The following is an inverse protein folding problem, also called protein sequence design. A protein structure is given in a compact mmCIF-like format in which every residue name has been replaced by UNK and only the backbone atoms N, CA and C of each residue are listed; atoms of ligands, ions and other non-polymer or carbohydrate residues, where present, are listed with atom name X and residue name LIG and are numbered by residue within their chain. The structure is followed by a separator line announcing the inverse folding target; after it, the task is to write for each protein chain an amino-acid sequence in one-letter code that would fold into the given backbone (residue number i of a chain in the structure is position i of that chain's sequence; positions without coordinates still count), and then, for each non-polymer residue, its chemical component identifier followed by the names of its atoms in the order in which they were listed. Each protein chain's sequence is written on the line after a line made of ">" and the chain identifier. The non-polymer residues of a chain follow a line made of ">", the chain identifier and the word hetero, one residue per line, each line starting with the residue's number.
data_IF_647647974489
#
_entry.id   IF_647647974489
#
_cell.length_a   1.000
_cell.length_b   1.000
_cell.length_c   1.000
_cell.angle_alpha   90.00
_cell.angle_beta   90.00
_cell.angle_gamma   90.00
#
_symmetry.space_group_name_H-M   'P 1'
#
loop_
_entity.id
_entity.type
_entity.pdbx_description
1 polymer ?
#
# COMPACT_ATOMS: atom_id res chain seq x y z
N UNK A 1 -16.62 4.19 -10.26
CA UNK A 1 -16.50 2.92 -9.08
C UNK A 1 -16.74 3.39 -7.98
N UNK A 2 -17.72 2.89 -6.63
CA UNK A 2 -17.45 3.68 -5.83
C UNK A 2 -16.55 2.81 -4.69
N UNK A 3 -16.29 3.50 -3.66
CA UNK A 3 -15.02 2.88 -2.92
C UNK A 3 -15.57 1.73 -2.32
N UNK A 4 -14.68 0.51 -1.78
CA UNK A 4 -15.42 -0.78 -0.98
C UNK A 4 -15.65 -0.38 0.58
N UNK A 5 -17.20 -0.88 0.57
CA UNK A 5 -17.30 -0.84 2.66
C UNK A 5 -16.27 -0.92 3.19
N UNK A 6 -15.43 -1.58 3.01
CA UNK A 6 -14.36 -2.02 3.92
C UNK A 6 -12.69 -0.95 3.98
N UNK A 7 -12.87 -0.14 3.02
CA UNK A 7 -12.48 1.37 3.24
C UNK A 7 -13.56 2.48 4.09
N UNK A 8 -14.32 2.48 4.10
CA UNK A 8 -15.72 3.35 5.02
C UNK A 8 -14.64 3.93 5.98
N UNK A 9 -14.11 5.09 6.21
CA UNK A 9 -13.86 5.90 7.50
C UNK A 9 -12.78 5.64 7.32
N UNK A 10 -11.76 4.86 6.78
CA UNK A 10 -10.38 4.31 6.60
C UNK A 10 -9.37 5.33 6.08
N UNK A 11 -10.05 5.86 4.92
CA UNK A 11 -9.43 6.72 3.99
C UNK A 11 -9.69 7.95 4.02
N UNK A 12 -8.31 8.75 4.12
CA UNK A 12 -8.36 10.08 4.02
C UNK A 12 -8.98 10.85 2.24
N UNK A 13 -8.41 10.25 1.66
CA UNK A 13 -8.37 10.40 0.10
C UNK A 13 -8.55 9.52 -0.57
N UNK A 14 -9.02 8.56 -1.71
CA UNK A 14 -9.74 7.75 -2.64
C UNK A 14 -8.36 7.15 -3.36
N UNK A 15 -7.21 7.22 -2.45
CA UNK A 15 -5.81 7.16 -3.54
C UNK A 15 -4.84 5.57 -3.31
N UNK A 16 -4.24 5.56 -3.99
CA UNK A 16 -3.93 4.41 -4.18
C UNK A 16 -2.19 4.31 -4.01
N UNK A 17 -1.06 4.34 -3.56
CA UNK A 17 0.72 4.83 -3.89
C UNK A 17 0.70 3.35 -4.50
N UNK A 18 1.48 4.04 -5.76
CA UNK A 18 1.77 3.33 -6.78
C UNK A 18 2.69 2.15 -6.43
N UNK A 19 2.75 1.37 -6.71
CA UNK A 19 4.23 -0.28 -6.45
C UNK A 19 5.28 0.61 -7.48
N UNK A 20 6.37 0.81 -6.24
CA UNK A 20 7.83 1.50 -6.94
C UNK A 20 8.87 0.42 -6.70
N UNK A 21 9.65 -0.18 -7.60
CA UNK A 21 10.41 -0.90 -7.38
C UNK A 21 11.92 -0.31 -6.60
N UNK A 22 12.61 -1.08 -5.24
CA UNK A 22 13.74 -0.43 -4.70
C UNK A 22 12.91 1.07 -3.56
N UNK A 23 11.49 1.62 -4.02
CA UNK A 23 11.41 2.37 -3.07
C UNK A 23 9.96 1.90 -2.75
N UNK A 24 9.11 1.55 -2.77
CA UNK A 24 8.05 1.06 -1.44
C UNK A 24 8.37 -0.04 -0.81
N UNK A 25 8.88 0.22 0.64
CA UNK A 25 9.26 -0.71 1.51
C UNK A 25 8.42 -0.52 2.73
N UNK A 26 8.30 -1.23 3.76
CA UNK A 26 7.64 -1.51 4.83
C UNK A 26 7.13 -0.11 5.70
N UNK A 27 8.48 0.68 5.74
CA UNK A 27 8.41 1.82 6.60
C UNK A 27 7.21 2.75 5.67
N UNK A 28 7.28 3.17 4.30
CA UNK A 28 6.33 3.72 3.70
C UNK A 28 5.39 3.03 3.62
N UNK A 29 4.71 1.62 3.62
CA UNK A 29 3.56 1.17 3.75
C UNK A 29 2.54 1.31 4.93
N UNK A 30 3.72 1.88 6.02
CA UNK A 30 3.06 1.64 7.58
C UNK A 30 2.71 2.97 7.30
N UNK A 31 3.59 4.33 6.80
CA UNK A 31 2.98 5.62 6.81
C UNK A 31 1.59 5.46 6.30
N UNK A 32 2.01 5.17 5.33
CA UNK A 32 0.38 5.53 4.42
C UNK A 32 -0.59 4.85 4.89
N UNK A 33 -0.79 3.80 5.77
CA UNK A 33 -1.78 3.31 6.81
C UNK A 33 -2.32 4.17 7.43
N UNK A 34 -1.07 4.64 8.03
CA UNK A 34 -1.31 5.64 9.35
C UNK A 34 -2.23 6.92 8.95
N UNK A 35 -1.95 7.26 7.78
CA UNK A 35 -2.16 8.74 6.90
C UNK A 35 -3.52 8.30 6.21
N UNK A 36 -4.13 6.99 6.78
CA UNK A 36 -5.45 6.86 5.35
C UNK A 36 -4.83 7.09 3.94
N UNK A 37 -4.23 6.41 3.36
CA UNK A 37 -3.87 6.07 1.98
C UNK A 37 -3.72 4.70 1.87
N UNK A 38 -4.09 4.00 0.99
CA UNK A 38 -3.95 2.13 0.23
C UNK A 38 -1.85 2.32 0.40
N UNK A 39 -1.38 1.93 0.94
CA UNK A 39 -0.13 1.26 0.47
C UNK A 39 0.12 -0.22 -0.54
N UNK A 40 1.18 0.31 -0.99
CA UNK A 40 1.54 -1.24 -2.16
C UNK A 40 3.02 -1.71 -1.85
N UNK A 41 3.21 -2.59 -2.33
CA UNK A 41 4.61 -3.20 -2.29
C UNK A 41 4.62 -4.38 -3.39
N UNK A 42 5.53 -4.10 -4.57
CA UNK A 42 6.40 -4.71 -5.35
C UNK A 42 6.47 -5.88 -4.75
N UNK A 43 6.08 -7.74 -5.28
CA UNK A 43 6.52 -8.72 -4.86
C UNK A 43 8.19 -8.74 -5.46
N UNK A 44 8.86 -7.86 -5.97
CA UNK A 44 10.24 -7.83 -6.33
C UNK A 44 11.22 -7.02 -5.16
N UNK A 45 10.35 -6.75 -4.33
CA UNK A 45 11.02 -6.14 -3.76
C UNK A 45 11.33 -7.08 -2.35
N UNK A 46 10.60 -8.29 -2.27
CA UNK A 46 10.90 -9.55 -1.53
C UNK A 46 11.63 -10.58 -2.23
N UNK A 47 12.81 -10.28 -2.03
CA UNK A 47 14.29 -11.04 -2.90
C UNK A 47 14.55 -12.74 -2.52
N UNK A 48 13.38 -13.05 -1.63
CA UNK A 48 12.97 -14.36 -1.48
C UNK A 48 11.92 -15.16 -2.10
N UNK A 49 11.82 -16.44 -2.67
CA UNK A 49 11.17 -16.97 -3.26
C UNK A 49 10.10 -17.37 -2.09
N UNK A 50 10.35 -17.53 -1.07
CA UNK A 50 8.97 -18.07 0.28
C UNK A 50 8.43 -16.75 0.49
N UNK A 51 8.85 -15.15 0.17
CA UNK A 51 7.76 -14.16 0.49
C UNK A 51 7.18 -14.13 -1.37
N UNK A 52 7.59 -14.58 -2.16
CA UNK A 52 6.64 -14.41 -3.61
C UNK A 52 4.96 -15.61 -3.27
#
# INVERSE_FOLDING_TARGET
>A
MPIPSSFEGRLKLPVVAAPMFLVSGPRMLIENCKNGVVGTLPALNQRSSEGF
#
